data_IF_010682152861
#
_entry.id   IF_010682152861
#
_cell.length_a   1.000
_cell.length_b   1.000
_cell.length_c   1.000
_cell.angle_alpha   90.00
_cell.angle_beta   90.00
_cell.angle_gamma   90.00
#
_symmetry.space_group_name_H-M   'P 1'
#
loop_
_entity.id
_entity.type
_entity.pdbx_description
1 polymer ?
#
# COMPACT_ATOMS: atom_id res chain seq x y z
N UNK A 1 11.71 -45.83 22.17
CA UNK A 1 11.89 -45.10 23.16
C UNK A 1 12.09 -43.24 22.01
N UNK A 2 13.19 -43.24 21.36
CA UNK A 2 13.83 -42.54 20.42
C UNK A 2 12.82 -41.86 19.19
N UNK A 3 12.14 -42.61 18.85
CA UNK A 3 11.67 -41.77 17.79
C UNK A 3 10.34 -40.96 18.33
N UNK A 4 9.74 -41.60 19.39
CA UNK A 4 8.87 -40.71 20.25
C UNK A 4 9.31 -39.24 20.64
N UNK A 5 10.38 -39.39 20.95
CA UNK A 5 10.91 -38.23 21.47
C UNK A 5 11.77 -37.62 20.88
N UNK A 6 12.24 -37.90 19.60
CA UNK A 6 12.24 -37.05 17.81
C UNK A 6 10.94 -36.63 17.71
N UNK A 7 10.00 -37.16 17.43
CA UNK A 7 8.03 -36.57 17.27
C UNK A 7 8.24 -35.69 18.30
N UNK A 8 8.31 -35.64 19.60
CA UNK A 8 8.03 -34.37 20.27
C UNK A 8 8.50 -33.35 19.91
N UNK A 9 9.95 -33.47 20.03
CA UNK A 9 11.10 -32.12 19.58
C UNK A 9 10.67 -31.81 18.01
N UNK A 10 10.17 -32.55 17.28
CA UNK A 10 9.94 -31.92 15.84
C UNK A 10 8.42 -31.11 16.27
N UNK A 11 7.37 -31.39 17.08
CA UNK A 11 6.20 -30.78 17.59
C UNK A 11 6.34 -30.34 18.49
N UNK A 12 7.63 -29.45 19.14
CA UNK A 12 7.79 -28.42 19.74
C UNK A 12 8.46 -26.94 18.54
N UNK A 13 9.66 -27.33 17.64
CA UNK A 13 9.92 -26.87 17.03
C UNK A 13 8.85 -26.80 16.30
N UNK A 14 7.66 -27.10 15.42
CA UNK A 14 6.45 -27.23 14.35
C UNK A 14 5.75 -26.17 15.36
N UNK A 15 5.53 -26.20 16.46
CA UNK A 15 4.27 -24.86 17.24
C UNK A 15 5.44 -23.60 17.27
N UNK A 16 6.33 -23.40 17.73
CA UNK A 16 7.27 -22.43 17.39
C UNK A 16 7.31 -21.80 16.06
N UNK A 17 7.77 -22.69 15.37
CA UNK A 17 7.50 -22.02 14.01
C UNK A 17 6.06 -21.36 13.52
N UNK A 18 5.07 -21.61 13.56
CA UNK A 18 3.93 -21.44 13.92
C UNK A 18 3.46 -20.49 14.31
N UNK A 19 3.77 -20.12 15.67
CA UNK A 19 3.62 -18.40 16.12
C UNK A 19 4.71 -17.45 15.58
N UNK A 20 5.73 -18.17 15.28
CA UNK A 20 6.61 -16.99 14.60
C UNK A 20 6.34 -16.68 12.88
N UNK A 21 5.12 -17.23 12.42
CA UNK A 21 4.74 -17.51 11.30
C UNK A 21 3.78 -16.01 11.50
N UNK A 22 3.02 -15.58 12.33
CA UNK A 22 1.66 -15.39 12.91
C UNK A 22 2.38 -13.59 13.06
N UNK A 23 3.51 -13.90 13.67
CA UNK A 23 4.31 -12.70 14.05
C UNK A 23 5.18 -12.15 12.94
N UNK A 24 5.14 -12.84 11.37
CA UNK A 24 5.75 -12.15 10.83
C UNK A 24 5.54 -10.89 10.20
N UNK A 25 5.12 -9.61 10.83
CA UNK A 25 5.30 -8.53 10.08
C UNK A 25 6.39 -8.31 9.39
N UNK A 26 5.70 -8.01 8.22
CA UNK A 26 6.53 -7.49 6.76
C UNK A 26 6.33 -7.71 5.63
N UNK A 27 5.12 -7.58 4.76
CA UNK A 27 4.85 -7.80 3.72
C UNK A 27 5.85 -6.26 3.48
N UNK A 28 7.04 -6.37 2.69
CA UNK A 28 8.15 -5.28 2.47
C UNK A 28 6.90 -4.01 1.75
N UNK A 29 6.58 -3.97 2.43
CA UNK A 29 5.90 -2.51 1.87
C UNK A 29 6.47 -2.19 0.86
N UNK A 30 6.02 -1.96 -0.36
CA UNK A 30 6.73 -1.68 -1.38
C UNK A 30 6.93 0.01 -1.43
N UNK A 31 7.69 0.81 -1.70
CA UNK A 31 8.21 1.81 -1.44
C UNK A 31 6.84 2.78 -2.19
N UNK A 32 6.52 3.91 -1.77
CA UNK A 32 5.29 4.40 -2.62
C UNK A 32 6.01 4.40 -4.13
N UNK A 33 5.43 3.87 -5.26
CA UNK A 33 5.43 3.87 -6.04
C UNK A 33 5.38 5.85 -6.87
N UNK A 34 6.56 5.82 -6.80
CA UNK A 34 7.42 7.08 -7.00
C UNK A 34 6.85 7.46 -9.11
N UNK A 35 6.10 8.39 -8.93
CA UNK A 35 5.34 8.70 -10.21
C UNK A 35 6.52 9.56 -10.71
N UNK A 36 6.79 8.74 -12.12
CA UNK A 36 7.31 9.58 -12.97
C UNK A 36 6.61 10.81 -13.73
N UNK A 37 7.68 11.83 -14.12
CA UNK A 37 7.31 13.18 -14.20
C UNK A 37 6.37 13.37 -15.27
N UNK A 38 6.18 12.57 -16.14
CA UNK A 38 4.63 12.50 -17.16
C UNK A 38 3.12 11.80 -15.83
N UNK A 39 3.53 11.07 -15.29
CA UNK A 39 2.45 10.40 -14.41
C UNK A 39 2.35 11.44 -13.20
N UNK A 40 3.02 12.37 -12.79
CA UNK A 40 3.05 12.86 -11.37
C UNK A 40 2.01 14.51 -12.20
N UNK A 41 1.97 14.56 -13.38
CA UNK A 41 1.98 15.90 -13.65
C UNK A 41 0.54 15.50 -13.94
N UNK A 42 -0.20 14.35 -14.93
CA UNK A 42 -1.61 13.71 -14.92
C UNK A 42 -2.02 14.23 -13.98
N UNK A 43 -1.59 13.01 -12.38
CA UNK A 43 -2.29 13.02 -11.36
C UNK A 43 -2.71 14.73 -10.97
N UNK A 44 -1.68 15.37 -10.84
CA UNK A 44 -2.27 16.77 -10.52
C UNK A 44 -3.10 17.37 -11.72
N UNK A 45 -3.15 16.88 -12.50
CA UNK A 45 -4.16 17.82 -13.65
C UNK A 45 -5.73 17.39 -13.17
N UNK A 46 -5.11 16.33 -12.67
CA UNK A 46 -7.04 15.77 -12.45
C UNK A 46 -7.41 15.88 -11.69
N UNK A 47 -6.55 16.34 -10.15
CA UNK A 47 -6.81 16.97 -9.27
C UNK A 47 -8.02 17.72 -9.01
N UNK A 48 -9.78 17.45 -8.04
CA UNK A 48 -10.60 18.89 -8.40
C UNK A 48 -9.46 19.78 -7.65
N UNK A 49 -10.11 21.11 -8.37
CA UNK A 49 -9.48 22.92 -8.02
C UNK A 49 -8.32 23.00 -8.76
N UNK A 50 -7.63 22.20 -10.03
CA UNK A 50 -7.18 22.72 -10.82
C UNK A 50 -7.49 24.04 -11.00
N UNK A 51 -6.44 25.01 -11.03
CA UNK A 51 -6.73 26.14 -12.07
C UNK A 51 -7.13 26.59 -13.08
N UNK A 52 -6.97 25.86 -14.29
CA UNK A 52 -8.37 25.47 -15.36
C UNK A 52 -9.35 25.11 -15.17
N UNK A 53 -9.82 24.50 -14.36
CA UNK A 53 -11.60 24.75 -14.00
C UNK A 53 -12.10 25.44 -13.38
N UNK A 54 -11.21 26.40 -12.23
CA UNK A 54 -11.38 27.59 -11.69
C UNK A 54 -11.53 28.71 -12.59
N UNK A 55 -11.24 28.54 -13.62
CA UNK A 55 -10.94 29.95 -14.68
C UNK A 55 -12.38 29.27 -15.52
N UNK A 56 -13.00 28.20 -16.13
CA UNK A 56 -14.28 27.70 -16.37
C UNK A 56 -15.45 28.70 -15.58
N UNK A 57 -15.21 28.56 -14.70
CA UNK A 57 -15.90 28.97 -13.65
C UNK A 57 -16.32 30.66 -13.04
N UNK A 58 -15.62 31.21 -14.36
CA UNK A 58 -15.06 32.96 -14.23
C UNK A 58 -16.14 33.31 -14.76
N UNK A 59 -16.15 32.76 -16.83
CA UNK A 59 -17.44 33.39 -17.61
C UNK A 59 -18.75 32.87 -17.65
N UNK A 60 -19.42 33.67 -16.36
CA UNK A 60 -21.20 33.84 -16.42
C UNK A 60 -21.27 34.65 -17.26
N UNK A 61 -22.32 35.17 -18.63
CA UNK A 61 -22.47 36.22 -19.09
C UNK A 61 -23.33 37.29 -17.71
N UNK A 62 -22.59 38.18 -18.32
CA UNK A 62 -22.93 39.47 -17.22
C UNK A 62 -23.95 39.80 -18.14
N UNK A 63 -25.01 39.29 -17.58
CA UNK A 63 -26.50 40.71 -18.19
C UNK A 63 -26.37 41.39 -17.04
N UNK A 64 -26.19 42.72 -17.35
CA UNK A 64 -26.45 43.91 -17.02
C UNK A 64 -26.58 44.96 -17.92
#
# INVERSE_FOLDING_TARGET
>A
EDEKLRLQQLRALRRRWLRDQELSEREPVLPPRQLGPVAAFWERFLQPGGLWRQQVSGQGPGTG
#
